data_IF_618173632028
#
_entry.id   IF_618173632028
#
_cell.length_a   1.000
_cell.length_b   1.000
_cell.length_c   1.000
_cell.angle_alpha   90.00
_cell.angle_beta   90.00
_cell.angle_gamma   90.00
#
_symmetry.space_group_name_H-M   'P 1'
#
loop_
_entity.id
_entity.type
_entity.pdbx_description
1 polymer ?
#
# COMPACT_ATOMS: atom_id res chain seq x y z
N UNK A 1 9.03 7.66 21.40
CA UNK A 1 7.32 8.49 21.46
C UNK A 1 6.41 7.05 20.86
N UNK A 2 5.05 7.35 21.45
CA UNK A 2 4.07 6.66 20.21
C UNK A 2 4.46 7.54 19.03
N UNK A 3 3.55 7.29 18.14
CA UNK A 3 3.08 7.49 17.00
C UNK A 3 2.18 8.14 17.20
N UNK A 4 2.34 9.58 16.30
CA UNK A 4 1.45 11.09 16.42
C UNK A 4 0.95 10.88 15.29
N UNK A 5 -0.38 11.59 15.53
CA UNK A 5 -1.23 12.14 13.80
C UNK A 5 -2.68 13.33 14.53
N UNK A 6 -3.04 13.91 13.48
CA UNK A 6 -3.82 14.70 14.02
C UNK A 6 -5.22 13.96 13.00
N UNK A 7 -6.25 14.66 13.47
CA UNK A 7 -7.85 14.51 12.82
C UNK A 7 -7.95 15.94 11.55
N UNK A 8 -8.13 15.71 10.80
CA UNK A 8 -8.12 17.26 9.70
C UNK A 8 -9.80 17.49 8.57
N UNK A 9 -9.69 18.45 8.35
CA UNK A 9 -11.31 18.13 7.56
C UNK A 9 -12.00 17.94 7.90
N UNK A 10 -12.25 17.89 9.27
CA UNK A 10 -13.78 17.36 10.31
C UNK A 10 -14.77 18.69 10.47
N UNK A 11 -14.67 19.63 10.26
CA UNK A 11 -15.77 20.96 10.49
C UNK A 11 -16.20 21.16 9.14
N UNK A 12 -16.02 20.45 8.13
CA UNK A 12 -17.21 20.54 7.01
C UNK A 12 -18.15 19.44 7.11
N UNK A 13 -18.04 19.22 8.28
CA UNK A 13 -19.50 17.90 8.42
C UNK A 13 -20.35 17.99 9.33
N UNK A 14 -21.65 18.01 9.13
CA UNK A 14 -23.09 18.20 9.65
C UNK A 14 -23.29 17.08 11.05
N UNK A 15 -23.36 17.40 11.93
CA UNK A 15 -23.67 16.48 13.61
C UNK A 15 -23.30 15.16 13.26
N UNK A 16 -24.27 14.28 12.56
CA UNK A 16 -24.97 13.08 11.91
C UNK A 16 -23.68 12.52 11.18
N UNK A 17 -23.17 13.09 10.23
CA UNK A 17 -22.36 12.76 9.43
C UNK A 17 -20.74 12.49 10.06
N UNK A 18 -20.71 13.20 11.13
CA UNK A 18 -19.33 13.29 12.04
C UNK A 18 -19.11 12.44 13.14
N UNK A 19 -20.73 11.32 13.55
CA UNK A 19 -21.00 10.91 14.37
C UNK A 19 -20.48 9.27 14.07
N UNK A 20 -20.97 9.16 12.17
CA UNK A 20 -20.14 8.14 11.18
C UNK A 20 -19.05 8.01 10.94
N UNK A 21 -18.36 8.82 11.02
CA UNK A 21 -16.89 9.05 10.83
C UNK A 21 -16.15 9.21 11.67
N UNK A 22 -16.67 9.33 13.18
CA UNK A 22 -15.63 9.22 14.52
C UNK A 22 -15.85 7.55 14.95
N UNK A 23 -17.23 6.98 14.38
CA UNK A 23 -17.69 5.21 14.64
C UNK A 23 -16.47 4.69 14.05
N UNK A 24 -16.31 5.21 12.41
CA UNK A 24 -15.47 4.34 11.34
C UNK A 24 -14.30 4.52 11.38
N UNK A 25 -13.51 6.03 12.05
CA UNK A 25 -12.03 5.61 11.86
C UNK A 25 -11.89 5.53 13.28
N UNK A 26 -12.39 5.45 14.38
CA UNK A 26 -12.09 4.40 15.51
C UNK A 26 -12.15 2.96 15.69
N UNK A 27 -12.61 2.48 14.49
CA UNK A 27 -13.07 1.06 14.69
C UNK A 27 -11.40 0.27 14.33
N UNK A 28 -11.47 -0.85 14.94
CA UNK A 28 -9.84 -2.11 15.30
C UNK A 28 -9.96 -2.14 13.44
N UNK A 29 -8.77 -1.34 13.19
CA UNK A 29 -8.39 -2.31 11.39
C UNK A 29 -7.73 -3.72 11.84
N UNK A 30 -6.48 -3.45 12.31
CA UNK A 30 -5.99 -4.95 12.32
C UNK A 30 -6.23 -5.43 14.02
N UNK A 31 -6.33 -6.63 13.35
CA UNK A 31 -6.44 -7.84 14.05
C UNK A 31 -5.85 -9.23 13.65
N UNK A 32 -5.07 -9.79 14.96
CA UNK A 32 -4.60 -10.96 14.62
C UNK A 32 -5.31 -12.30 13.49
N UNK A 33 -4.77 -12.54 12.73
CA UNK A 33 -5.45 -13.71 11.83
C UNK A 33 -6.05 -13.29 10.72
N UNK A 34 -5.85 -11.78 10.27
CA UNK A 34 -6.42 -11.31 9.02
C UNK A 34 -6.24 -11.21 7.58
N UNK A 35 -4.76 -11.37 7.41
CA UNK A 35 -3.80 -11.54 6.61
C UNK A 35 -4.13 -12.71 5.57
N UNK A 36 -4.85 -13.57 6.31
CA UNK A 36 -5.57 -15.17 5.27
C UNK A 36 -6.34 -14.66 4.67
N UNK A 37 -7.61 -14.03 5.07
CA UNK A 37 -8.78 -13.88 4.91
C UNK A 37 -8.62 -12.75 3.34
N UNK A 38 -7.75 -11.91 3.80
CA UNK A 38 -6.88 -10.53 2.43
C UNK A 38 -6.45 -11.42 1.32
N UNK A 39 -5.94 -12.53 1.59
CA UNK A 39 -4.88 -13.63 1.23
C UNK A 39 -6.32 -14.19 -0.12
N UNK A 40 -7.03 -15.00 0.87
CA UNK A 40 -7.87 -15.68 -0.23
C UNK A 40 -8.68 -14.83 -0.70
N UNK A 41 -9.26 -13.44 -0.52
CA UNK A 41 -9.75 -12.59 -1.17
C UNK A 41 -8.86 -12.41 -2.17
N UNK A 42 -7.97 -11.96 -2.32
CA UNK A 42 -6.75 -11.70 -3.13
C UNK A 42 -7.16 -13.08 -4.45
N UNK A 43 -6.82 -13.88 -4.02
CA UNK A 43 -6.73 -15.31 -5.24
C UNK A 43 -7.98 -15.70 -5.47
N UNK A 44 -9.18 -15.18 -5.04
CA UNK A 44 -10.45 -15.12 -5.55
C UNK A 44 -10.59 -14.61 -6.67
N UNK A 45 -10.28 -12.87 -6.31
CA UNK A 45 -10.73 -12.27 -7.53
C UNK A 45 -9.99 -12.28 -8.51
N UNK A 46 -8.26 -12.69 -8.05
CA UNK A 46 -7.62 -13.19 -9.52
C UNK A 46 -8.11 -14.09 -10.41
N UNK A 47 -8.77 -15.03 -9.64
CA UNK A 47 -9.09 -16.51 -10.81
C UNK A 47 -10.61 -15.62 -11.79
N UNK A 48 -11.17 -14.89 -10.90
CA UNK A 48 -12.23 -14.10 -12.01
C UNK A 48 -11.65 -13.35 -12.88
N UNK A 49 -10.69 -13.18 -12.73
CA UNK A 49 -10.24 -12.48 -14.39
C UNK A 49 -9.86 -13.11 -15.09
N UNK A 50 -9.32 -14.42 -15.16
CA UNK A 50 -9.22 -15.56 -15.83
C UNK A 50 -10.63 -16.02 -16.51
N UNK A 51 -11.70 -15.32 -15.96
CA UNK A 51 -13.07 -15.86 -16.80
C UNK A 51 -13.42 -15.37 -17.99
N UNK A 52 -13.53 -15.54 -18.86
CA UNK A 52 -13.97 -14.99 -20.14
C UNK A 52 -15.00 -13.99 -20.44
N UNK A 53 -15.81 -14.03 -19.26
CA UNK A 53 -16.80 -13.18 -18.75
C UNK A 53 -16.48 -11.52 -18.59
N UNK A 54 -15.31 -12.04 -17.67
CA UNK A 54 -14.74 -11.16 -17.13
C UNK A 54 -14.50 -9.79 -18.15
N UNK A 55 -13.49 -10.18 -19.41
CA UNK A 55 -13.12 -9.49 -20.43
C UNK A 55 -14.62 -9.01 -21.56
N UNK A 56 -15.76 -9.64 -21.32
CA UNK A 56 -17.06 -9.48 -22.16
C UNK A 56 -18.02 -8.47 -21.51
N UNK A 57 -18.39 -8.70 -20.14
CA UNK A 57 -19.11 -7.81 -19.00
C UNK A 57 -18.70 -7.01 -18.58
N UNK A 58 -18.83 -5.67 -19.00
CA UNK A 58 -18.20 -4.36 -18.27
C UNK A 58 -18.83 -4.26 -16.61
N UNK A 59 -20.15 -4.57 -16.42
CA UNK A 59 -20.67 -4.67 -15.13
C UNK A 59 -19.95 -5.44 -13.83
N UNK A 60 -19.76 -6.53 -14.46
CA UNK A 60 -18.61 -7.77 -13.77
C UNK A 60 -17.64 -7.04 -13.45
N UNK A 61 -17.14 -6.63 -14.47
CA UNK A 61 -15.89 -6.00 -14.38
C UNK A 61 -15.88 -4.79 -13.67
N UNK A 62 -16.68 -3.44 -13.49
CA UNK A 62 -16.73 -2.77 -12.53
C UNK A 62 -17.01 -3.25 -11.48
N UNK A 63 -17.43 -4.36 -11.09
CA UNK A 63 -17.91 -4.75 -9.99
C UNK A 63 -16.45 -5.71 -9.10
N UNK A 64 -15.76 -6.23 -9.88
CA UNK A 64 -14.98 -6.61 -9.59
C UNK A 64 -13.45 -5.84 -9.26
N UNK A 65 -13.21 -5.23 -10.03
CA UNK A 65 -12.17 -4.05 -9.48
C UNK A 65 -12.69 -3.50 -8.65
N UNK A 66 -13.70 -3.20 -7.77
CA UNK A 66 -14.24 -2.43 -6.84
C UNK A 66 -13.40 -3.29 -5.24
N UNK A 67 -13.52 -4.36 -5.61
CA UNK A 67 -12.67 -5.21 -5.01
C UNK A 67 -11.06 -5.48 -4.80
N UNK A 68 -10.51 -5.05 -6.00
CA UNK A 68 -9.16 -5.21 -5.86
C UNK A 68 -8.68 -3.77 -5.19
N UNK A 69 -9.50 -2.22 -5.66
CA UNK A 69 -9.21 -1.41 -4.76
C UNK A 69 -8.86 -1.68 -3.19
N UNK A 70 -10.26 -2.44 -2.42
CA UNK A 70 -9.86 -2.56 -1.40
C UNK A 70 -8.91 -3.46 -0.98
N UNK A 71 -8.70 -4.37 -1.84
CA UNK A 71 -8.14 -5.29 -1.55
C UNK A 71 -6.11 -4.95 -1.78
N UNK A 72 -5.75 -3.69 -2.69
CA UNK A 72 -4.75 -3.02 -2.48
C UNK A 72 -4.25 -2.51 -1.07
N UNK A 73 -5.77 -1.47 -0.97
CA UNK A 73 -5.16 -1.12 0.54
C UNK A 73 -5.12 -1.93 1.49
N UNK A 74 -5.72 -3.16 1.86
CA UNK A 74 -5.45 -3.77 3.01
C UNK A 74 -3.84 -4.58 2.92
N UNK A 75 -3.74 -4.32 1.51
CA UNK A 75 -2.12 -5.31 1.31
C UNK A 75 -0.99 -3.93 2.19
N UNK A 76 -1.49 -2.75 1.29
CA UNK A 76 -0.43 -1.71 1.60
C UNK A 76 -0.68 -1.66 3.12
N UNK A 77 -1.61 -1.36 3.90
CA UNK A 77 -1.78 -1.31 5.23
C UNK A 77 -1.14 -2.95 5.89
N UNK A 78 -0.90 -3.84 5.80
CA UNK A 78 -0.26 -5.19 6.27
C UNK A 78 0.95 -4.97 6.18
N UNK A 79 1.52 -4.39 4.61
CA UNK A 79 2.74 -4.48 4.53
C UNK A 79 3.54 -3.29 5.75
N UNK A 80 2.79 -2.36 5.31
CA UNK A 80 3.79 -1.12 6.42
C UNK A 80 3.83 -1.29 8.25
N UNK A 81 2.97 -2.81 8.61
CA UNK A 81 2.70 -2.90 9.93
C UNK A 81 3.51 -4.20 9.58
N UNK A 82 4.29 -4.58 8.74
CA UNK A 82 5.61 -5.36 8.19
C UNK A 82 4.58 -7.28 8.78
N UNK A 83 3.85 -7.41 8.11
CA UNK A 83 3.44 -8.62 7.06
C UNK A 83 3.79 -9.18 6.47
N UNK A 84 4.97 -10.01 6.55
CA UNK A 84 6.27 -10.05 5.05
C UNK A 84 5.19 -10.54 4.18
N UNK A 85 4.40 -11.16 4.02
CA UNK A 85 3.46 -11.93 3.21
C UNK A 85 2.56 -10.72 2.47
N UNK A 86 2.31 -9.84 3.10
CA UNK A 86 1.64 -8.74 1.74
C UNK A 86 2.47 -8.17 0.82
N UNK A 87 3.95 -8.18 0.95
CA UNK A 87 4.86 -7.80 -0.03
C UNK A 87 4.78 -7.99 -1.39
N UNK A 88 4.77 -9.40 -1.60
CA UNK A 88 4.39 -10.49 -3.12
C UNK A 88 3.49 -10.33 -3.03
N UNK A 89 1.95 -10.12 -2.81
CA UNK A 89 0.60 -9.37 -3.42
C UNK A 89 0.57 -8.32 -3.66
N UNK A 90 1.01 -6.94 -2.68
CA UNK A 90 0.97 -5.59 -3.31
C UNK A 90 2.20 -5.34 -4.02
N UNK A 91 3.45 -6.13 -4.39
CA UNK A 91 4.31 -5.91 -5.71
C UNK A 91 3.33 -6.59 -6.71
N UNK A 92 2.71 -7.54 -6.85
CA UNK A 92 1.94 -8.19 -7.67
C UNK A 92 1.25 -7.32 -8.63
N UNK A 93 0.10 -6.58 -7.08
CA UNK A 93 -0.72 -5.92 -7.34
C UNK A 93 0.18 -4.90 -8.67
N UNK A 94 1.07 -3.90 -8.12
CA UNK A 94 2.04 -3.29 -9.43
C UNK A 94 2.19 -3.51 -10.42
N UNK A 95 2.61 -4.87 -10.34
CA UNK A 95 2.91 -5.15 -11.64
C UNK A 95 2.11 -5.37 -12.91
N UNK A 96 0.51 -5.88 -12.08
CA UNK A 96 -0.39 -6.26 -13.11
C UNK A 96 -1.52 -5.14 -13.05
N UNK A 97 -1.31 -4.18 -12.58
CA UNK A 97 -2.65 -2.96 -11.98
C UNK A 97 -3.71 -3.48 -11.67
N UNK A 98 -3.52 -4.06 -10.54
CA UNK A 98 -4.87 -4.61 -9.85
C UNK A 98 -5.27 -4.10 -8.69
N UNK A 99 -6.18 -2.64 -8.74
CA UNK A 99 -6.38 -1.62 -7.84
C UNK A 99 -5.67 -0.65 -7.63
N UNK A 100 -4.78 -0.91 -8.69
CA UNK A 100 -3.69 -0.09 -8.76
C UNK A 100 -3.39 0.67 -10.21
N UNK A 101 -2.63 2.15 -9.90
CA UNK A 101 -1.96 2.09 -11.20
C UNK A 101 -0.48 1.08 -11.52
N UNK A 102 -0.10 0.87 -12.61
CA UNK A 102 1.05 -0.13 -12.67
C UNK A 102 2.19 0.27 -12.75
N UNK A 103 3.08 0.55 -11.92
CA UNK A 103 4.41 0.99 -11.65
C UNK A 103 5.38 0.12 -10.98
N UNK A 104 6.76 -0.23 -12.37
CA UNK A 104 7.74 -0.87 -11.83
C UNK A 104 8.75 -0.51 -10.95
N UNK A 105 8.83 1.05 -10.36
CA UNK A 105 9.58 1.03 -9.39
C UNK A 105 8.97 0.64 -7.79
N UNK A 106 7.33 0.93 -7.81
CA UNK A 106 6.55 0.52 -6.80
C UNK A 106 6.82 -1.07 -6.62
N UNK A 107 6.57 -1.86 -8.09
CA UNK A 107 6.44 -3.58 -7.58
C UNK A 107 7.99 -4.04 -7.25
N UNK A 108 9.04 -3.13 -7.56
CA UNK A 108 10.47 -3.50 -7.12
C UNK A 108 10.87 -3.15 -5.65
N UNK A 109 10.51 -2.35 -5.77
CA UNK A 109 10.92 -1.76 -4.35
C UNK A 109 10.15 -2.18 -3.25
N UNK A 110 8.51 -2.90 -3.35
CA UNK A 110 7.65 -3.91 -3.01
C UNK A 110 8.65 -5.06 -2.72
N UNK A 111 9.09 -6.07 -3.60
CA UNK A 111 9.70 -7.21 -3.66
C UNK A 111 11.07 -6.97 -2.89
N UNK A 112 12.00 -5.91 -3.10
CA UNK A 112 13.22 -5.91 -1.93
C UNK A 112 12.52 -5.52 -0.78
N UNK A 113 11.72 -5.17 -0.17
CA UNK A 113 11.27 -4.85 0.83
C UNK A 113 10.55 -6.36 1.24
N UNK A 114 10.13 -7.26 0.79
CA UNK A 114 9.82 -8.38 1.39
C UNK A 114 10.63 -9.47 1.24
N UNK A 115 11.99 -9.58 0.42
CA UNK A 115 12.29 -10.15 0.43
C UNK A 115 13.99 -9.89 1.87
N UNK A 116 13.78 -8.54 2.32
CA UNK A 116 14.42 -8.05 3.44
C UNK A 116 13.54 -8.42 4.81
N UNK A 117 12.28 -8.71 4.45
CA UNK A 117 11.43 -9.33 5.75
C UNK A 117 11.40 -10.66 5.59
N UNK A 118 12.05 -11.47 4.67
CA UNK A 118 11.54 -12.55 4.70
C UNK A 118 10.60 -13.92 4.04
N UNK A 119 10.19 -13.02 3.23
CA UNK A 119 9.03 -13.48 2.55
C UNK A 119 9.54 -14.50 1.41
N UNK A 120 9.12 -15.75 1.52
CA UNK A 120 9.67 -16.85 0.59
C UNK A 120 9.07 -16.41 -0.77
N UNK A 121 8.19 -15.83 -1.41
CA UNK A 121 7.65 -15.55 -2.29
C UNK A 121 8.30 -14.59 -3.16
N UNK A 122 8.72 -13.26 -2.16
CA UNK A 122 9.48 -11.89 -2.84
C UNK A 122 11.13 -12.92 -3.39
N UNK A 123 11.46 -13.91 -2.59
CA UNK A 123 12.38 -14.35 -2.29
C UNK A 123 12.79 -14.86 -3.61
N UNK A 124 11.58 -16.08 -3.97
CA UNK A 124 11.93 -16.96 -5.53
C UNK A 124 11.09 -15.92 -6.86
N UNK A 125 10.66 -14.95 -6.64
CA UNK A 125 10.49 -14.15 -7.37
C UNK A 125 11.31 -13.62 -8.17
N UNK A 126 12.75 -13.14 -6.92
CA UNK A 126 13.69 -11.99 -7.19
C UNK A 126 15.04 -13.36 -7.70
N UNK A 127 14.95 -14.43 -7.73
CA UNK A 127 15.73 -15.88 -7.79
C UNK A 127 16.46 -15.62 -9.09
N UNK A 128 17.32 -15.38 -9.81
CA UNK A 128 17.82 -15.92 -11.08
C UNK A 128 17.62 -14.65 -12.17
N UNK A 129 16.88 -13.29 -11.20
CA UNK A 129 17.17 -12.45 -11.95
C UNK A 129 18.14 -11.39 -11.75
N UNK A 130 17.72 -10.47 -12.83
CA UNK A 130 19.31 -9.53 -12.80
C UNK A 130 19.39 -8.61 -11.63
N UNK A 131 19.92 -8.32 -10.60
CA UNK A 131 20.21 -7.49 -9.07
C UNK A 131 19.56 -6.32 -9.44
N UNK A 132 18.52 -6.06 -8.43
CA UNK A 132 17.85 -5.07 -8.48
C UNK A 132 18.98 -3.33 -8.22
N UNK A 133 18.71 -2.48 -8.91
CA UNK A 133 19.28 -1.15 -9.14
C UNK A 133 19.23 -0.90 -7.68
N UNK A 134 21.04 -0.23 -6.96
CA UNK A 134 21.23 0.35 -5.98
C UNK A 134 20.65 1.08 -5.39
N UNK A 135 19.72 2.03 -5.88
CA UNK A 135 19.01 3.18 -5.84
C UNK A 135 17.86 2.61 -4.62
N UNK A 136 17.30 1.27 -5.39
CA UNK A 136 16.33 0.15 -5.26
C UNK A 136 16.38 -0.12 -3.65
N UNK A 137 17.65 -0.72 -3.76
CA UNK A 137 17.97 -1.24 -2.45
C UNK A 137 18.24 -0.46 -0.78
N UNK A 138 18.30 0.80 -1.47
CA UNK A 138 18.98 1.90 -0.39
C UNK A 138 17.63 2.84 -0.17
N UNK A 139 16.47 2.65 -0.88
CA UNK A 139 14.86 2.57 -0.18
C UNK A 139 14.60 1.76 0.01
N UNK A 140 14.60 0.39 -0.27
CA UNK A 140 14.22 -0.44 0.28
C UNK A 140 14.58 -0.92 2.09
N UNK A 141 16.02 -0.66 2.30
CA UNK A 141 16.29 -0.79 3.55
C UNK A 141 15.97 0.59 4.81
N UNK A 142 15.62 2.00 3.99
CA UNK A 142 14.85 2.56 4.84
C UNK A 142 13.58 2.63 5.01
N UNK A 143 12.98 1.62 3.98
CA UNK A 143 11.38 1.36 4.40
C UNK A 143 11.08 0.36 5.50
N UNK A 144 12.14 -0.61 5.82
CA UNK A 144 12.57 -1.80 6.54
C UNK A 144 12.90 -1.02 7.88
N UNK A 145 13.30 0.24 7.77
CA UNK A 145 13.74 0.62 9.43
C UNK A 145 12.43 1.02 9.83
N UNK A 146 11.66 2.03 8.92
CA UNK A 146 9.66 2.36 9.46
C UNK A 146 9.06 1.00 9.61
N UNK A 147 9.35 0.58 8.76
CA UNK A 147 8.47 -0.76 9.19
C UNK A 147 8.50 -1.92 9.94
N UNK A 148 9.88 -2.01 10.76
CA UNK A 148 10.19 -2.03 11.94
C UNK A 148 9.89 -1.15 12.81
N UNK A 149 9.82 -0.26 13.27
CA UNK A 149 9.42 0.96 14.18
C UNK A 149 8.30 0.81 14.09
N UNK A 150 7.23 0.52 12.95
CA UNK A 150 5.91 0.31 12.92
C UNK A 150 5.43 -1.07 13.65
N UNK A 151 6.22 -1.93 13.37
CA UNK A 151 5.95 -3.49 14.46
C UNK A 151 6.26 -3.37 15.51
N UNK A 152 7.29 -2.54 16.02
CA UNK A 152 7.35 -2.81 17.76
C UNK A 152 6.16 -1.46 18.26
N UNK A 153 5.36 -0.58 17.56
CA UNK A 153 4.52 0.10 18.11
C UNK A 153 3.51 -0.72 18.20
N UNK A 154 3.14 -1.63 17.38
CA UNK A 154 1.73 -1.97 16.77
C UNK A 154 1.73 -3.46 17.55
N UNK A 155 2.88 -4.89 17.86
CA UNK A 155 2.62 -5.48 17.89
C UNK A 155 1.72 -6.21 18.88
N UNK A 156 1.54 -5.28 19.81
CA UNK A 156 0.94 -6.19 21.16
C UNK A 156 -0.18 -5.59 21.55
N UNK A 157 -1.30 -4.64 20.41
CA UNK A 157 -2.15 -3.95 20.82
C UNK A 157 -2.88 -3.90 19.07
N UNK A 158 -4.24 -3.33 19.46
CA UNK A 158 -5.39 -3.40 17.84
C UNK A 158 -4.53 -1.54 17.73
N UNK A 159 -4.78 -1.75 16.19
CA UNK A 159 -4.91 -0.33 15.99
C UNK A 159 -5.61 0.16 14.90
N UNK A 160 -6.49 1.52 15.38
CA UNK A 160 -7.52 2.20 14.80
C UNK A 160 -7.52 2.50 13.29
N UNK A 161 -8.39 2.11 12.57
CA UNK A 161 -8.36 2.91 11.12
C UNK A 161 -7.45 3.80 10.87
N UNK A 162 -8.27 4.90 11.94
CA UNK A 162 -7.08 6.20 11.70
C UNK A 162 -5.47 6.26 11.99
N UNK A 163 -5.19 5.65 12.65
CA UNK A 163 -3.41 5.42 13.23
C UNK A 163 -3.08 4.66 11.81
N UNK A 164 -3.69 3.58 11.45
CA UNK A 164 -3.26 2.81 10.10
C UNK A 164 -2.93 3.63 9.35
N UNK A 165 -4.08 4.31 8.77
CA UNK A 165 -4.25 5.15 7.83
C UNK A 165 -2.93 6.74 7.87
N UNK A 166 -2.67 7.55 8.97
CA UNK A 166 -1.88 7.81 9.31
C UNK A 166 -0.26 7.69 9.19
N UNK A 167 -0.32 6.39 9.21
CA UNK A 167 1.00 5.59 9.39
C UNK A 167 1.33 4.65 7.81
N UNK A 168 0.22 4.68 7.28
CA UNK A 168 0.27 4.92 5.54
C UNK A 168 0.59 6.07 4.88
N UNK A 169 -0.01 7.10 5.33
CA UNK A 169 0.80 8.27 5.38
C UNK A 169 2.29 8.63 5.67
N UNK A 170 2.58 8.78 6.55
CA UNK A 170 4.01 8.83 6.56
C UNK A 170 4.84 8.08 5.96
N UNK A 171 4.37 6.48 5.82
CA UNK A 171 5.03 5.60 5.01
C UNK A 171 5.45 6.48 3.87
N UNK A 172 4.01 6.59 2.59
CA UNK A 172 4.11 7.08 1.46
C UNK A 172 4.96 8.49 1.32
N UNK A 173 5.25 9.05 2.08
CA UNK A 173 6.08 10.62 2.52
C UNK A 173 7.47 9.99 2.32
N UNK A 174 7.75 8.83 2.87
CA UNK A 174 9.02 8.22 2.65
C UNK A 174 9.73 7.73 1.13
N UNK A 175 8.55 7.11 0.40
CA UNK A 175 8.93 6.55 -0.89
C UNK A 175 8.23 7.39 -1.52
N UNK A 176 7.53 8.63 -1.78
CA UNK A 176 6.54 9.32 -2.80
C UNK A 176 8.14 10.28 -3.70
N UNK A 177 8.16 10.22 -4.66
CA UNK A 177 9.02 10.37 -6.08
C UNK A 177 8.66 11.87 -6.52
N UNK A 178 9.74 12.63 -7.12
CA UNK A 178 9.42 14.02 -8.07
C UNK A 178 8.77 12.99 -9.30
N UNK A 179 9.11 11.83 -9.15
CA UNK A 179 8.69 11.52 -10.99
C UNK A 179 6.85 10.43 -10.56
N UNK A 180 6.12 10.65 -9.16
CA UNK A 180 5.21 10.64 -8.90
C UNK A 180 5.02 9.10 -8.28
N UNK A 181 5.92 8.51 -8.33
CA UNK A 181 6.16 7.64 -7.32
C UNK A 181 5.34 7.49 -6.12
N UNK A 182 4.01 6.81 -5.92
CA UNK A 182 3.37 7.08 -4.60
C UNK A 182 2.42 5.54 -3.96
N UNK A 183 2.54 5.09 -3.14
CA UNK A 183 1.97 3.69 -2.77
C UNK A 183 0.38 4.83 -2.40
N UNK A 184 0.19 5.64 -2.02
CA UNK A 184 -0.97 6.20 -1.88
C UNK A 184 -1.47 6.44 -2.92
N UNK A 185 -0.92 7.28 -3.92
CA UNK A 185 -1.68 7.57 -5.14
C UNK A 185 -2.40 7.15 -6.02
N UNK A 186 -1.18 6.13 -6.49
CA UNK A 186 -1.72 5.27 -7.22
C UNK A 186 -2.72 3.75 -7.23
N UNK A 187 -3.41 3.99 -5.49
CA UNK A 187 -4.18 3.08 -5.14
C UNK A 187 -5.79 3.94 -6.15
N UNK A 188 -6.22 3.02 -6.81
CA UNK A 188 -7.45 3.89 -7.45
C UNK A 188 -8.61 4.50 -6.58
N UNK A 189 -9.29 5.29 -6.86
CA UNK A 189 -10.50 5.87 -5.67
C UNK A 189 -11.55 5.80 -6.34
N UNK A 190 -12.32 4.97 -7.67
CA UNK A 190 -12.89 5.10 -8.89
C UNK A 190 -14.93 4.91 -7.92
N UNK A 191 -14.66 3.98 -6.53
CA UNK A 191 -15.85 3.63 -5.86
C UNK A 191 -16.00 4.36 -4.83
N UNK A 192 -15.28 5.36 -4.10
CA UNK A 192 -15.55 6.19 -3.12
C UNK A 192 -15.87 5.62 -2.00
N UNK A 193 -15.60 4.54 -1.32
CA UNK A 193 -15.66 3.52 -0.51
C UNK A 193 -14.62 3.02 0.34
N UNK A 194 -13.56 3.32 0.25
CA UNK A 194 -12.01 2.79 0.43
C UNK A 194 -11.47 3.59 1.56
N UNK A 195 -10.25 2.88 1.85
CA UNK A 195 -9.41 3.68 2.67
C UNK A 195 -8.98 5.01 2.14
N UNK A 196 -8.48 5.24 0.99
CA UNK A 196 -8.35 6.45 0.72
C UNK A 196 -8.84 7.72 1.04
N UNK A 197 -10.43 7.58 1.16
CA UNK A 197 -11.19 8.12 1.63
C UNK A 197 -11.35 8.62 3.12
N UNK A 198 -11.00 7.84 3.95
CA UNK A 198 -10.50 8.02 5.40
C UNK A 198 -9.51 8.33 5.70
N UNK A 199 -8.07 8.33 4.46
CA UNK A 199 -7.35 9.07 4.93
C UNK A 199 -7.53 10.37 4.45
N UNK A 200 -8.03 11.18 4.23
CA UNK A 200 -8.63 12.45 3.60
C UNK A 200 -8.72 13.39 5.23
N UNK A 201 -9.47 12.08 6.05
CA UNK A 201 -9.49 12.80 7.28
C UNK A 201 -8.71 12.67 8.73
N UNK A 202 -6.97 12.13 8.30
CA UNK A 202 -5.95 12.19 8.91
C UNK A 202 -4.52 12.25 8.26
N UNK A 203 -3.91 13.26 9.18
CA UNK A 203 -2.71 13.73 9.16
C UNK A 203 -1.72 13.03 9.99
N UNK A 204 -0.53 12.48 9.39
CA UNK A 204 0.57 11.98 10.16
C UNK A 204 1.00 13.67 11.18
N UNK A 205 1.63 13.62 12.11
CA UNK A 205 2.23 14.24 12.45
C UNK A 205 3.80 13.89 12.61
N UNK A 206 4.42 14.18 11.31
CA UNK A 206 5.91 14.22 11.09
C UNK A 206 6.87 15.35 12.06
N UNK A 207 7.35 14.81 13.11
CA UNK A 207 8.27 15.40 13.99
C UNK A 207 9.61 15.46 13.52
N UNK A 208 9.67 16.30 12.64
CA UNK A 208 11.03 16.93 11.86
C UNK A 208 12.06 15.87 12.05
N UNK A 209 12.12 15.13 11.69
CA UNK A 209 13.91 14.12 11.71
C UNK A 209 14.04 13.63 10.18
N UNK A 210 15.14 13.96 9.50
CA UNK A 210 15.54 14.16 8.05
C UNK A 210 14.40 14.32 7.43
N UNK A 211 14.60 15.55 6.54
CA UNK A 211 15.25 15.45 5.15
C UNK A 211 16.59 14.82 4.62
N UNK A 212 16.09 13.15 4.78
CA UNK A 212 16.46 12.29 4.21
C UNK A 212 15.56 12.36 2.85
N UNK A 213 15.47 13.33 2.25
CA UNK A 213 14.87 13.39 0.76
C UNK A 213 16.11 12.72 -0.19
N UNK A 214 16.39 11.23 -0.44
CA UNK A 214 17.16 11.05 -1.61
C UNK A 214 16.11 11.12 -2.79
N UNK A 215 16.58 12.29 -3.24
CA UNK A 215 16.13 13.17 -4.51
C UNK A 215 16.59 11.59 -5.23
N UNK A 216 15.55 11.00 -5.80
CA UNK A 216 15.51 10.19 -7.43
C UNK A 216 16.62 10.65 -7.98
N UNK A 217 17.62 9.99 -7.81
CA UNK A 217 18.78 10.34 -9.02
C UNK A 217 18.62 10.29 -10.06
N UNK A 218 17.98 11.13 -10.90
CA UNK A 218 17.19 10.89 -12.40
C UNK A 218 18.18 9.76 -13.08
N UNK A 219 17.97 8.98 -13.58
CA UNK A 219 18.18 8.41 -14.55
C UNK A 219 16.75 8.29 -15.20
N UNK A 220 16.46 8.93 -16.68
CA UNK A 220 15.92 8.71 -17.59
C UNK A 220 16.74 7.16 -18.11
N UNK A 221 15.66 6.24 -18.14
CA UNK A 221 15.89 4.81 -18.59
C UNK A 221 14.55 5.26 -19.20
N UNK A 222 14.07 6.11 -20.33
CA UNK A 222 13.66 5.13 -21.56
C UNK A 222 14.23 3.69 -21.98
N UNK A 223 13.70 2.95 -21.31
CA UNK A 223 13.75 1.99 -22.08
C UNK A 223 12.54 2.06 -22.94
N UNK A 224 13.08 1.99 -24.66
CA UNK A 224 11.95 1.56 -25.49
C UNK A 224 11.20 0.60 -25.40
N UNK A 225 10.12 0.70 -25.14
CA UNK A 225 9.27 -0.70 -25.68
C UNK A 225 9.07 -0.88 -27.45
N UNK A 226 10.13 -1.58 -27.33
CA UNK A 226 10.32 -2.19 -28.85
C UNK A 226 10.06 -3.99 -28.78
N UNK A 227 8.58 -3.98 -28.85
CA UNK A 227 8.22 -5.14 -29.12
C UNK A 227 7.56 -4.66 -30.79
N UNK A 228 8.01 -5.42 -31.50
CA UNK A 228 7.53 -5.78 -33.11
C UNK A 228 6.75 -6.86 -32.81
#
# INVERSE_FOLDING_TARGET
MPFRYKRINIEKHNKSDFKSLDMMLNQNYFYQNKFEEIRESYLADRKVQENPKYLSDPQLRAKVEKYFEKTAWDLLLNYIVGVKEAAFYLASSYINGYGVDQDEFLSNLTLAVGVKLGDKRSIKMLDGEAPLPTYIQKFADRCIKEIKKHKKEVQNRDVSCEEIMARAKAFDYFVKTNTKHSYYDTIHEKNNASMKHFAYYVEPIIENNSQDQLEAIGQLTKFHCEIC
#
